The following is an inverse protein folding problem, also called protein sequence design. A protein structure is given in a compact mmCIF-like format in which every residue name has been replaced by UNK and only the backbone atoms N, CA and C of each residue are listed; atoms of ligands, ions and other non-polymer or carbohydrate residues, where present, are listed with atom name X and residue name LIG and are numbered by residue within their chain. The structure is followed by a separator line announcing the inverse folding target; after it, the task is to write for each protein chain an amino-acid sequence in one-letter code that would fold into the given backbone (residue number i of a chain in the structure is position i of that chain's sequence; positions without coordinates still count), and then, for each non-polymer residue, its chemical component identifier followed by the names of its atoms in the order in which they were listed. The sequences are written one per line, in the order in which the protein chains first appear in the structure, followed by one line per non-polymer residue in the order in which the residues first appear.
data_IF_576607544968
#
_entry.id   IF_576607544968
#
_cell.length_a   1.000
_cell.length_b   1.000
_cell.length_c   1.000
_cell.angle_alpha   90.00
_cell.angle_beta   90.00
_cell.angle_gamma   90.00
#
_symmetry.space_group_name_H-M   'P 1'
#
loop_
_entity.id
_entity.type
_entity.pdbx_description
1 polymer ?
#
# COMPACT_ATOMS: atom_id res chain seq x y z
N UNK A 1 -6.48 12.39 -4.40
CA UNK A 1 -5.34 12.15 -4.78
C UNK A 1 -4.89 11.79 -3.14
N UNK A 2 -4.12 10.30 -3.39
CA UNK A 2 -3.49 9.73 -2.82
C UNK A 2 -1.83 9.98 -2.33
N UNK A 3 -1.64 9.34 -0.24
CA UNK A 3 -0.93 9.51 0.17
C UNK A 3 0.26 8.31 0.22
N UNK A 4 -0.03 7.37 -0.47
CA UNK A 4 0.93 6.31 -0.07
C UNK A 4 0.99 5.45 -1.62
N UNK A 5 0.28 5.47 -2.23
CA UNK A 5 0.46 4.52 -3.35
C UNK A 5 -0.54 5.69 -4.24
N UNK A 6 0.43 5.78 -5.90
CA UNK A 6 -0.29 6.32 -6.71
C UNK A 6 -1.60 5.77 -7.27
N UNK A 7 -2.71 6.42 -7.50
CA UNK A 7 -4.28 6.38 -7.88
C UNK A 7 -3.98 5.92 -9.27
N UNK A 8 -4.80 4.58 -9.89
CA UNK A 8 -5.04 3.75 -10.78
C UNK A 8 -3.25 3.03 -11.64
N UNK A 9 -2.83 2.93 -10.28
CA UNK A 9 -1.63 2.15 -10.73
C UNK A 9 -1.55 0.95 -10.13
N UNK A 10 -0.69 -0.37 -10.67
CA UNK A 10 -0.53 -1.54 -10.10
C UNK A 10 0.32 -1.05 -8.64
N UNK A 11 -0.04 -2.12 -7.53
CA UNK A 11 1.35 -2.00 -6.48
C UNK A 11 2.14 -3.44 -6.12
N UNK A 12 2.87 -3.56 -5.66
CA UNK A 12 3.47 -4.61 -5.28
C UNK A 12 3.72 -4.72 -3.52
N UNK A 13 2.75 -5.60 -3.17
CA UNK A 13 2.79 -5.96 -1.89
C UNK A 13 3.11 -7.73 -1.16
N UNK A 14 3.79 -7.90 -0.13
CA UNK A 14 3.88 -9.16 0.22
C UNK A 14 2.36 -9.91 0.25
N UNK A 15 1.37 -9.81 -0.14
CA UNK A 15 -0.12 -9.59 0.05
C UNK A 15 -0.41 -9.47 -1.61
N UNK A 16 0.66 -9.56 -2.76
CA UNK A 16 0.51 -9.78 -4.19
C UNK A 16 0.60 -10.81 -4.75
N UNK A 17 0.45 -11.01 -5.98
CA UNK A 17 1.07 -11.68 -7.30
C UNK A 17 2.15 -11.05 -7.30
N UNK A 18 2.81 -10.09 -7.50
CA UNK A 18 4.38 -10.07 -7.20
C UNK A 18 5.22 -10.92 -6.28
N UNK A 19 4.52 -10.88 -5.13
CA UNK A 19 6.09 -11.74 -4.54
C UNK A 19 5.10 -13.43 -3.95
N UNK A 20 5.00 -14.11 -5.22
CA UNK A 20 4.28 -15.90 -5.33
C UNK A 20 5.44 -16.32 -4.11
N UNK A 21 6.34 -15.85 -3.56
CA UNK A 21 6.85 -16.63 -2.80
C UNK A 21 6.31 -16.39 -0.78
N UNK A 22 5.65 -15.13 -0.95
CA UNK A 22 5.28 -14.73 0.30
C UNK A 22 3.22 -14.77 0.15
N UNK A 23 2.82 -15.23 -0.94
CA UNK A 23 1.52 -14.86 -1.19
C UNK A 23 0.89 -16.10 -0.71
N UNK A 24 -0.44 -16.35 0.22
CA UNK A 24 -1.30 -17.51 0.07
C UNK A 24 -2.67 -18.06 -0.15
N UNK A 25 -2.94 -18.69 -1.04
CA UNK A 25 -4.45 -19.05 -0.82
C UNK A 25 -5.51 -19.14 0.18
N UNK A 26 -5.06 -18.97 1.25
CA UNK A 26 -5.74 -19.22 2.54
C UNK A 26 -6.01 -17.53 3.28
N UNK A 27 -5.66 -16.19 2.33
CA UNK A 27 -5.09 -14.64 2.50
C UNK A 27 -7.01 -14.71 1.67
N UNK A 28 -8.19 -14.67 2.36
CA UNK A 28 -9.39 -14.08 1.95
C UNK A 28 -9.10 -12.88 2.06
N UNK A 29 -10.27 -11.68 1.16
CA UNK A 29 -10.08 -10.71 1.28
C UNK A 29 -10.38 -9.34 2.38
N UNK A 30 -10.96 -10.05 3.49
CA UNK A 30 -11.11 -9.34 4.59
C UNK A 30 -8.93 -9.38 5.04
N UNK A 31 -8.43 -10.91 4.95
CA UNK A 31 -6.86 -10.54 5.30
C UNK A 31 -5.85 -9.91 4.63
N UNK A 32 -6.55 -9.83 3.13
CA UNK A 32 -5.59 -8.61 2.34
C UNK A 32 -5.77 -7.21 2.39
N UNK A 33 -7.12 -6.79 2.85
CA UNK A 33 -7.51 -5.43 3.41
C UNK A 33 -6.48 -5.21 4.82
N UNK A 34 -6.78 -5.71 5.58
CA UNK A 34 -6.00 -5.10 7.00
C UNK A 34 -4.13 -5.73 6.62
N UNK A 35 -4.09 -5.99 5.89
CA UNK A 35 -2.82 -6.18 5.64
C UNK A 35 -2.19 -4.44 4.80
N UNK A 36 -2.87 -4.62 3.78
CA UNK A 36 -3.26 -2.97 2.89
C UNK A 36 -3.09 -1.72 4.12
N UNK A 37 -3.99 -1.66 4.87
CA UNK A 37 -3.91 -0.86 5.87
C UNK A 37 -2.74 -0.62 6.85
N UNK A 38 -1.99 -2.21 7.21
CA UNK A 38 -0.67 -2.34 8.05
C UNK A 38 0.27 -1.46 6.89
N UNK A 39 0.22 -1.57 5.77
CA UNK A 39 1.01 -0.98 4.74
C UNK A 39 0.97 0.52 4.68
N UNK A 40 -0.18 0.99 4.86
CA UNK A 40 -0.59 2.42 4.60
C UNK A 40 0.35 3.23 5.89
N UNK A 41 0.84 2.60 7.04
CA UNK A 41 1.49 3.40 7.89
C UNK A 41 3.10 3.14 8.12
N UNK A 42 3.53 1.96 6.77
CA UNK A 42 5.13 1.71 6.57
C UNK A 42 5.52 3.09 5.40
N UNK A 43 6.69 3.29 5.29
CA UNK A 43 7.60 4.10 4.27
C UNK A 43 7.33 3.14 3.01
N UNK A 44 7.33 4.25 2.24
CA UNK A 44 7.43 3.57 0.29
C UNK A 44 8.21 2.47 0.06
N UNK A 45 9.54 2.46 0.63
CA UNK A 45 10.77 2.14 0.10
C UNK A 45 11.00 1.87 -1.26
N UNK A 46 10.40 2.54 -2.33
CA UNK A 46 10.27 1.90 -3.94
C UNK A 46 9.59 1.13 -4.64
N UNK A 47 8.85 0.77 -3.44
CA UNK A 47 8.05 -0.30 -3.79
C UNK A 47 7.32 0.01 -5.22
N UNK A 48 6.45 -0.96 -5.98
CA UNK A 48 5.82 -0.14 -7.67
C UNK A 48 4.71 0.55 -6.66
N UNK A 49 4.59 1.50 -7.45
CA UNK A 49 3.40 2.92 -7.04
C UNK A 49 3.42 3.27 -5.77
N UNK A 50 4.53 3.11 -4.95
CA UNK A 50 4.50 3.94 -4.03
C UNK A 50 4.56 5.37 -3.94
N UNK A 51 4.72 5.92 -2.84
CA UNK A 51 4.49 7.17 -2.46
C UNK A 51 4.91 7.74 -1.32
N UNK A 52 6.48 8.43 -1.73
CA UNK A 52 7.22 8.99 0.01
C UNK A 52 6.98 10.73 0.42
N UNK A 53 5.92 11.01 0.93
CA UNK A 53 5.53 12.21 0.99
C UNK A 53 5.33 12.57 2.52
N UNK A 54 6.22 13.93 2.89
CA UNK A 54 6.51 14.37 4.57
C UNK A 54 4.86 13.68 5.36
N UNK A 55 5.05 13.66 6.58
CA UNK A 55 3.55 13.40 7.58
C UNK A 55 3.01 14.44 7.18
N UNK A 56 3.29 15.84 7.20
CA UNK A 56 2.50 17.35 6.81
C UNK A 56 1.78 17.27 5.52
N UNK A 57 2.89 16.58 4.55
CA UNK A 57 2.25 16.74 3.24
C UNK A 57 1.00 15.35 3.35
N UNK A 58 1.08 14.48 3.94
CA UNK A 58 -0.02 13.71 3.72
C UNK A 58 -1.17 13.78 4.71
N UNK A 59 -1.12 15.14 6.36
CA UNK A 59 -2.14 15.53 6.58
C UNK A 59 -2.79 16.79 5.42
N UNK A 60 -2.09 17.09 4.55
CA UNK A 60 -3.22 18.05 4.22
C UNK A 60 -3.81 17.28 3.08
N UNK A 61 -3.42 16.15 1.91
CA UNK A 61 -4.14 14.61 1.50
C UNK A 61 -5.08 14.78 2.14
N UNK A 62 -5.16 14.29 3.21
CA UNK A 62 -6.33 13.75 3.88
C UNK A 62 -7.16 14.79 4.32
N UNK A 63 -7.10 15.55 4.04
CA UNK A 63 -8.06 17.03 4.51
C UNK A 63 -9.08 17.52 3.34
N UNK A 64 -8.30 16.85 1.93
CA UNK A 64 -8.71 17.14 0.65
C UNK A 64 -10.40 16.03 0.41
#
# INVERSE_FOLDING_TARGET
ASGRFKINKKICLSISGHHAETWTPTWGIRTALLAIIGFMETPGEDAIGSLDYTPDERKILAKR
#
